data_IF_985380902072
#
_entry.id   IF_985380902072
#
_cell.length_a   1.000
_cell.length_b   1.000
_cell.length_c   1.000
_cell.angle_alpha   90.00
_cell.angle_beta   90.00
_cell.angle_gamma   90.00
#
_symmetry.space_group_name_H-M   'P 1'
#
loop_
_entity.id
_entity.type
_entity.pdbx_description
1 polymer ?
#
# COMPACT_ATOMS: atom_id res chain seq x y z
N UNK A 1 45.15 16.18 28.49
CA UNK A 1 45.50 17.18 29.07
C UNK A 1 43.70 17.32 27.97
N UNK A 2 42.47 17.45 28.25
CA UNK A 2 41.30 18.13 27.66
C UNK A 2 41.46 19.12 27.02
N UNK A 3 42.46 20.21 27.24
CA UNK A 3 42.28 21.32 26.85
C UNK A 3 43.94 21.10 25.67
N UNK A 4 44.17 20.07 25.34
CA UNK A 4 44.99 20.03 24.41
C UNK A 4 43.98 19.53 23.10
N UNK A 5 43.21 18.74 23.36
CA UNK A 5 42.12 18.08 22.32
C UNK A 5 40.88 19.38 21.88
N UNK A 6 41.00 20.45 22.61
CA UNK A 6 40.27 21.59 22.68
C UNK A 6 41.12 22.19 21.41
N UNK A 7 42.08 22.55 21.87
CA UNK A 7 42.86 23.02 21.17
C UNK A 7 43.24 22.73 19.40
N UNK A 8 43.55 21.51 19.43
CA UNK A 8 43.41 20.58 18.37
C UNK A 8 42.44 20.81 17.48
N UNK A 9 41.12 20.64 18.31
CA UNK A 9 39.72 20.76 17.31
C UNK A 9 39.07 22.46 16.83
N UNK A 10 39.71 23.41 17.53
CA UNK A 10 39.74 24.43 17.32
C UNK A 10 40.55 24.73 16.09
N UNK A 11 42.26 24.38 15.92
CA UNK A 11 42.50 24.59 14.26
C UNK A 11 42.24 23.93 13.97
N UNK A 12 41.65 22.85 13.77
CA UNK A 12 40.73 21.91 12.58
C UNK A 12 39.59 22.62 12.14
N UNK A 13 38.52 23.36 12.69
CA UNK A 13 37.34 24.23 12.77
C UNK A 13 38.40 25.83 11.72
N UNK A 14 39.64 26.07 12.36
CA UNK A 14 39.55 27.58 11.60
C UNK A 14 40.21 27.39 10.12
N UNK A 15 41.11 25.47 10.06
CA UNK A 15 41.74 25.49 8.65
C UNK A 15 40.48 25.02 7.74
N UNK A 16 39.20 24.55 8.05
CA UNK A 16 38.32 24.25 7.23
C UNK A 16 37.58 25.56 6.59
N UNK A 17 37.47 26.09 7.75
CA UNK A 17 36.58 27.91 7.48
C UNK A 17 37.50 28.83 6.60
N UNK A 18 39.05 28.66 6.85
CA UNK A 18 39.98 29.40 5.73
C UNK A 18 39.97 28.66 4.38
N UNK A 19 40.21 26.76 4.29
CA UNK A 19 39.95 26.66 2.77
C UNK A 19 38.65 26.63 2.43
N UNK A 20 37.47 26.77 2.86
CA UNK A 20 36.36 26.96 2.37
C UNK A 20 35.99 28.38 2.17
N UNK A 21 36.25 29.10 2.18
CA UNK A 21 36.05 30.80 2.23
C UNK A 21 37.06 30.99 0.81
N UNK A 22 38.44 30.71 1.02
CA UNK A 22 39.20 30.79 -0.37
C UNK A 22 38.60 30.12 -1.82
N UNK A 23 38.22 28.78 -1.46
CA UNK A 23 37.52 27.79 -2.50
C UNK A 23 36.54 28.98 -3.40
N UNK A 24 36.08 29.92 -2.26
CA UNK A 24 34.58 30.53 -3.13
C UNK A 24 35.21 31.79 -3.63
N UNK A 25 36.25 32.68 -3.01
CA UNK A 25 36.93 33.30 -3.48
C UNK A 25 37.48 33.74 -4.72
N UNK A 26 37.82 32.33 -5.72
CA UNK A 26 39.08 32.21 -6.08
C UNK A 26 38.16 31.35 -7.93
N UNK A 27 36.90 31.00 -7.62
CA UNK A 27 36.34 31.03 -9.31
C UNK A 27 35.74 31.67 -9.92
N UNK A 28 36.16 31.47 -11.44
CA UNK A 28 35.95 32.68 -12.44
C UNK A 28 34.65 32.57 -12.31
N UNK A 29 33.87 34.02 -12.56
CA UNK A 29 32.56 33.98 -13.32
C UNK A 29 31.93 32.84 -14.61
N UNK A 30 31.82 31.95 -14.04
CA UNK A 30 30.96 31.32 -15.58
C UNK A 30 29.96 32.39 -15.39
N UNK A 31 30.49 33.06 -17.21
CA UNK A 31 29.66 33.59 -17.84
C UNK A 31 28.72 33.12 -18.16
N UNK A 32 27.11 33.52 -18.01
CA UNK A 32 25.68 33.13 -18.72
C UNK A 32 25.96 33.24 -19.99
N UNK A 33 25.67 31.81 -20.78
CA UNK A 33 25.15 32.35 -22.42
C UNK A 33 24.38 32.90 -22.83
N UNK A 34 24.43 33.18 -23.66
CA UNK A 34 23.48 34.63 -24.46
C UNK A 34 22.02 34.00 -24.15
N UNK A 35 20.73 34.87 -24.36
CA UNK A 35 19.50 34.17 -24.55
C UNK A 35 19.60 34.24 -25.67
N UNK A 36 19.22 33.55 -26.54
CA UNK A 36 18.82 32.71 -27.67
C UNK A 36 17.37 32.73 -27.53
N UNK A 37 16.86 33.00 -28.66
CA UNK A 37 14.97 33.47 -28.41
C UNK A 37 14.66 31.60 -29.02
N UNK A 38 13.07 31.44 -28.02
CA UNK A 38 12.86 29.99 -28.18
C UNK A 38 12.52 29.83 -29.29
N UNK A 39 13.13 29.04 -30.45
CA UNK A 39 12.27 28.53 -31.47
C UNK A 39 11.14 27.86 -31.26
N UNK A 40 10.02 27.85 -32.01
CA UNK A 40 8.95 27.53 -31.71
C UNK A 40 9.19 26.02 -31.90
N UNK A 41 8.80 25.14 -31.13
CA UNK A 41 9.26 23.63 -31.36
C UNK A 41 7.59 23.63 -31.12
N UNK A 42 6.91 23.01 -32.22
CA UNK A 42 6.39 23.07 -32.83
C UNK A 42 5.69 21.76 -31.32
N UNK A 43 4.25 22.54 -30.72
CA UNK A 43 3.42 21.82 -30.37
C UNK A 43 3.16 20.81 -31.13
N UNK A 44 3.20 19.32 -31.68
CA UNK A 44 2.76 18.24 -31.94
C UNK A 44 1.43 17.92 -31.29
N UNK A 45 0.43 19.24 -31.14
CA UNK A 45 -1.09 18.74 -30.31
C UNK A 45 -1.03 17.20 -30.41
N UNK A 46 -1.34 16.27 -29.86
CA UNK A 46 -1.96 15.28 -29.10
C UNK A 46 -3.65 15.74 -29.60
N UNK A 47 -3.73 14.70 -30.75
CA UNK A 47 -4.92 15.26 -31.32
C UNK A 47 -6.33 14.34 -30.05
N UNK A 48 -5.57 13.93 -29.10
CA UNK A 48 -6.25 13.31 -27.96
C UNK A 48 -6.89 13.93 -26.97
N UNK A 49 -7.75 14.27 -26.34
CA UNK A 49 -8.85 14.97 -25.45
C UNK A 49 -7.85 14.48 -23.87
N UNK A 50 -7.68 15.87 -23.25
CA UNK A 50 -7.24 15.50 -21.88
C UNK A 50 -7.48 14.56 -21.09
N UNK A 51 -6.80 13.56 -20.45
CA UNK A 51 -7.31 13.06 -19.68
C UNK A 51 -8.29 13.77 -18.13
N UNK A 52 -9.49 13.25 -18.04
CA UNK A 52 -10.13 13.70 -16.28
C UNK A 52 -8.87 13.72 -15.12
N UNK A 53 -8.53 14.98 -14.78
CA UNK A 53 -7.43 15.16 -13.81
C UNK A 53 -7.71 14.12 -12.23
N UNK A 54 -9.15 13.65 -12.56
CA UNK A 54 -9.36 12.87 -11.08
C UNK A 54 -8.43 11.70 -11.50
N UNK A 55 -8.10 11.29 -12.82
CA UNK A 55 -7.52 9.71 -12.76
C UNK A 55 -6.03 9.56 -12.41
N UNK A 56 -5.69 10.91 -11.61
CA UNK A 56 -4.19 11.07 -11.05
C UNK A 56 -4.33 10.18 -9.82
N UNK A 57 -6.07 10.05 -9.38
CA UNK A 57 -6.31 10.40 -8.19
C UNK A 57 -7.03 8.56 -7.85
N UNK A 58 -7.85 8.78 -8.98
CA UNK A 58 -8.43 7.16 -9.11
C UNK A 58 -8.93 6.26 -10.63
N UNK A 59 -8.31 5.04 -9.92
CA UNK A 59 -8.43 4.14 -10.74
C UNK A 59 -9.94 3.09 -10.32
N UNK A 60 -10.45 3.00 -12.00
CA UNK A 60 -11.56 2.51 -11.82
C UNK A 60 -11.64 1.00 -12.47
N UNK A 61 -11.46 -0.34 -11.11
CA UNK A 61 -10.98 -1.50 -11.12
C UNK A 61 -11.68 -2.49 -12.31
N UNK A 62 -13.38 -1.70 -12.45
CA UNK A 62 -14.04 -2.68 -13.18
C UNK A 62 -13.66 -2.78 -14.66
N UNK A 63 -12.65 -1.16 -14.78
CA UNK A 63 -12.36 -1.07 -16.20
C UNK A 63 -11.09 -1.47 -16.60
N UNK A 64 -10.61 -1.68 -15.48
CA UNK A 64 -8.78 -2.20 -15.56
C UNK A 64 -9.12 -4.00 -16.14
N UNK A 65 -7.78 -4.65 -16.53
CA UNK A 65 -7.35 -5.69 -17.54
C UNK A 65 -7.84 -6.61 -16.38
N UNK A 66 -8.68 -7.52 -16.65
CA UNK A 66 -8.48 -8.83 -15.67
C UNK A 66 -7.61 -10.09 -16.39
N UNK A 67 -6.53 -10.26 -15.16
CA UNK A 67 -6.04 -11.27 -15.36
C UNK A 67 -6.53 -12.74 -15.18
N UNK A 68 -7.38 -13.32 -15.70
CA UNK A 68 -7.99 -14.53 -15.75
C UNK A 68 -7.32 -15.51 -15.78
N UNK A 69 -6.82 -16.72 -14.49
CA UNK A 69 -6.22 -17.49 -14.60
C UNK A 69 -7.09 -18.79 -14.21
N UNK A 70 -7.06 -20.26 -14.30
CA UNK A 70 -7.45 -21.28 -13.92
C UNK A 70 -8.10 -21.54 -12.56
N UNK A 71 -7.56 -20.82 -11.63
CA UNK A 71 -7.84 -20.96 -10.35
C UNK A 71 -8.34 -19.24 -9.96
N UNK A 72 -8.62 -18.57 -10.76
CA UNK A 72 -8.79 -17.32 -10.02
C UNK A 72 -8.56 -16.18 -10.94
N UNK A 73 -9.00 -14.47 -10.28
CA UNK A 73 -8.62 -13.68 -11.34
C UNK A 73 -7.77 -12.54 -10.24
N UNK A 74 -6.63 -11.79 -11.73
CA UNK A 74 -6.21 -10.81 -10.29
C UNK A 74 -6.18 -9.90 -11.48
N UNK A 75 -6.53 -8.59 -10.38
CA UNK A 75 -6.56 -7.38 -11.19
C UNK A 75 -5.58 -6.41 -10.33
N UNK A 76 -5.43 -5.24 -11.14
CA UNK A 76 -4.34 -4.03 -10.57
C UNK A 76 -4.44 -2.80 -10.79
N UNK A 77 -4.46 -1.77 -9.75
CA UNK A 77 -4.18 -0.49 -9.62
C UNK A 77 -2.66 -0.37 -9.68
N UNK A 78 -1.59 -0.44 -10.89
CA UNK A 78 -0.18 0.04 -10.34
C UNK A 78 0.42 0.75 -11.80
N UNK A 79 1.37 0.98 -11.50
CA UNK A 79 2.57 1.79 -12.45
C UNK A 79 2.85 0.74 -13.50
N UNK A 80 2.97 1.17 -14.84
CA UNK A 80 4.06 0.18 -15.60
C UNK A 80 4.93 1.21 -16.39
N UNK A 81 6.14 0.93 -16.49
CA UNK A 81 6.88 1.64 -16.77
C UNK A 81 6.92 1.49 -19.34
N UNK A 82 6.11 0.45 -19.56
CA UNK A 82 5.73 0.63 -20.83
C UNK A 82 3.92 1.14 -21.20
N UNK A 83 4.00 2.82 -21.73
CA UNK A 83 2.51 2.71 -21.57
C UNK A 83 1.49 1.79 -22.34
N UNK A 84 1.95 0.78 -23.24
CA UNK A 84 1.61 -0.18 -24.27
C UNK A 84 0.61 -0.94 -23.27
N UNK A 85 1.35 -1.09 -21.74
CA UNK A 85 0.47 -2.30 -20.95
C UNK A 85 0.02 -2.01 -20.63
N UNK A 86 -0.95 -0.77 -20.57
CA UNK A 86 -2.50 0.13 -19.83
C UNK A 86 -3.20 -0.21 -21.27
N UNK A 87 -4.10 -0.84 -20.65
CA UNK A 87 -5.55 -1.09 -21.65
C UNK A 87 -6.09 0.84 -21.72
N UNK A 88 -6.33 1.29 -20.77
CA UNK A 88 -7.09 2.84 -20.51
C UNK A 88 -5.97 3.80 -20.35
N UNK A 89 -6.29 5.02 -20.92
CA UNK A 89 -5.29 6.26 -20.85
C UNK A 89 -5.84 6.48 -19.05
N UNK A 90 -6.75 6.03 -18.43
CA UNK A 90 -6.88 6.80 -17.74
C UNK A 90 -6.31 5.60 -16.26
N UNK A 91 -6.24 4.51 -16.74
CA UNK A 91 -5.22 3.61 -15.69
C UNK A 91 -3.84 4.29 -16.19
N UNK A 92 -3.15 3.85 -17.20
CA UNK A 92 -1.86 4.92 -16.97
C UNK A 92 -1.53 6.01 -16.52
N UNK A 93 -2.62 7.12 -16.32
CA UNK A 93 -2.83 8.54 -15.64
C UNK A 93 -2.54 8.08 -14.14
N UNK A 94 -3.37 6.55 -13.74
CA UNK A 94 -3.20 6.59 -12.38
C UNK A 94 -1.99 6.25 -11.84
N UNK A 95 -1.36 5.07 -13.09
CA UNK A 95 -0.47 4.65 -12.54
C UNK A 95 1.24 5.48 -12.72
N UNK A 96 1.17 6.11 -13.08
CA UNK A 96 2.51 7.30 -13.68
C UNK A 96 1.89 7.96 -12.37
N UNK A 97 0.86 8.85 -11.85
CA UNK A 97 0.79 9.77 -11.12
C UNK A 97 1.20 8.55 -9.40
N UNK A 98 0.93 7.36 -9.07
CA UNK A 98 1.50 6.91 -8.19
C UNK A 98 3.18 6.98 -8.19
N UNK A 99 3.98 6.80 -9.28
CA UNK A 99 5.04 6.30 -9.88
C UNK A 99 5.69 7.89 -9.70
N UNK A 100 4.90 9.01 -9.95
CA UNK A 100 5.67 10.23 -10.10
C UNK A 100 5.47 10.93 -8.42
N UNK A 101 4.59 10.37 -7.94
CA UNK A 101 4.79 10.88 -6.16
C UNK A 101 4.97 10.02 -4.83
N UNK A 102 5.78 8.88 -5.67
CA UNK A 102 6.74 7.86 -4.79
C UNK A 102 5.85 7.17 -3.79
N UNK A 103 4.33 6.90 -4.30
CA UNK A 103 3.01 6.30 -3.16
C UNK A 103 3.74 5.37 -2.52
N UNK A 104 4.88 4.42 -2.53
CA UNK A 104 5.53 3.60 -2.06
C UNK A 104 4.23 2.04 -1.82
N UNK A 105 3.33 2.50 -2.84
CA UNK A 105 2.02 1.24 -3.13
C UNK A 105 1.62 1.18 -3.93
N UNK A 106 1.67 0.08 -4.75
CA UNK A 106 0.69 -0.31 -5.44
C UNK A 106 -0.60 -1.39 -5.06
N UNK A 107 -2.00 -1.20 -5.49
CA UNK A 107 -2.99 -1.97 -5.33
C UNK A 107 -3.13 -3.71 -6.49
N UNK A 108 -4.04 -4.11 -5.64
CA UNK A 108 -4.28 -5.13 -6.52
C UNK A 108 -6.08 -5.92 -5.70
N UNK A 109 -6.48 -6.77 -7.04
CA UNK A 109 -7.52 -7.40 -5.82
C UNK A 109 -7.05 -9.34 -6.68
N UNK A 110 -7.01 -10.05 -5.93
CA UNK A 110 -6.53 -11.45 -5.75
C UNK A 110 -8.32 -12.55 -5.46
N UNK A 111 -9.07 -12.95 -6.51
CA UNK A 111 -10.00 -13.76 -6.02
C UNK A 111 -9.04 -14.96 -6.52
N UNK A 112 -8.99 -16.10 -5.87
CA UNK A 112 -8.84 -17.42 -5.84
C UNK A 112 -10.24 -17.90 -5.27
N UNK A 113 -10.96 -18.92 -6.60
CA UNK A 113 -11.43 -20.04 -6.54
C UNK A 113 -11.60 -21.02 -5.21
N UNK A 114 -12.63 -21.72 -5.08
CA UNK A 114 -12.86 -22.70 -4.38
C UNK A 114 -11.91 -23.56 -4.69
N UNK A 115 -10.61 -24.54 -3.63
CA UNK A 115 -9.67 -25.52 -4.05
C UNK A 115 -8.76 -24.80 -4.89
N UNK A 116 -8.90 -23.41 -5.30
CA UNK A 116 -7.42 -22.62 -6.11
C UNK A 116 -6.52 -22.38 -5.19
N UNK A 117 -5.03 -22.18 -6.11
CA UNK A 117 -4.16 -22.03 -5.04
C UNK A 117 -3.45 -20.82 -5.65
N UNK A 118 -2.78 -19.76 -5.14
CA UNK A 118 -1.83 -18.58 -5.55
C UNK A 118 -0.80 -19.45 -5.03
N UNK A 119 0.41 -19.99 -5.90
CA UNK A 119 1.11 -20.52 -5.77
C UNK A 119 2.57 -20.53 -5.19
N UNK A 120 3.09 -21.06 -4.54
CA UNK A 120 4.50 -20.70 -3.87
C UNK A 120 5.14 -19.64 -4.60
N UNK A 121 5.49 -18.18 -3.88
CA UNK A 121 6.24 -16.92 -4.50
C UNK A 121 6.45 -16.39 -3.92
N UNK A 122 7.49 -15.34 -4.41
CA UNK A 122 7.68 -13.97 -3.15
C UNK A 122 8.40 -12.75 -4.44
N UNK A 123 8.18 -11.87 -3.74
CA UNK A 123 8.41 -10.26 -4.30
C UNK A 123 9.85 -10.28 -3.97
N UNK A 124 10.60 -9.33 -5.43
CA UNK A 124 11.45 -8.46 -4.97
C UNK A 124 12.04 -7.73 -4.54
N UNK A 125 10.97 -6.39 -4.89
CA UNK A 125 11.10 -5.36 -4.78
C UNK A 125 9.81 -4.59 -3.62
N UNK A 126 9.18 -5.39 -3.04
CA UNK A 126 7.70 -4.76 -2.35
C UNK A 126 7.41 -5.73 -1.23
N UNK A 127 7.39 -5.62 0.19
CA UNK A 127 6.65 -6.24 0.91
C UNK A 127 4.63 -6.38 0.76
N UNK A 128 4.39 -7.64 0.87
CA UNK A 128 3.13 -7.82 0.65
C UNK A 128 2.33 -7.40 1.87
N UNK A 129 0.86 -6.56 1.46
CA UNK A 129 -0.39 -6.36 2.98
C UNK A 129 -1.35 -7.15 2.21
N UNK A 130 -2.33 -7.57 2.74
CA UNK A 130 -3.82 -8.39 2.54
C UNK A 130 -4.69 -8.29 3.44
N UNK A 131 -5.94 -7.96 3.01
CA UNK A 131 -7.37 -7.82 3.95
C UNK A 131 -7.84 -8.93 3.16
N UNK A 132 -8.32 -10.06 3.52
CA UNK A 132 -9.22 -11.19 3.29
C UNK A 132 -11.01 -10.72 3.44
N UNK A 133 -11.14 -10.25 2.03
CA UNK A 133 -12.70 -9.43 2.28
C UNK A 133 -13.49 -10.93 2.27
N UNK A 134 -13.38 -12.01 1.70
CA UNK A 134 -14.34 -12.80 1.63
C UNK A 134 -13.62 -14.30 1.70
N UNK A 135 -14.23 -15.44 2.31
CA UNK A 135 -14.04 -16.54 2.42
C UNK A 135 -12.59 -17.20 3.08
N UNK A 136 -11.63 -18.18 3.31
CA UNK A 136 -10.79 -18.56 3.95
C UNK A 136 -9.81 -19.23 3.42
N UNK A 137 -8.91 -19.02 3.50
CA UNK A 137 -7.39 -19.13 2.68
C UNK A 137 -6.16 -19.46 3.86
N UNK A 138 -6.08 -20.83 3.65
CA UNK A 138 -4.87 -21.15 4.38
C UNK A 138 -2.80 -20.58 3.84
N UNK A 139 -2.48 -20.15 4.84
CA UNK A 139 -1.03 -19.49 4.14
C UNK A 139 -0.03 -19.98 4.81
N UNK A 140 1.06 -20.60 3.83
CA UNK A 140 2.14 -20.69 4.18
C UNK A 140 3.62 -19.88 4.24
N UNK A 141 4.46 -19.76 4.80
CA UNK A 141 5.36 -18.82 5.14
C UNK A 141 6.42 -19.74 5.19
N UNK A 142 7.40 -19.47 4.53
CA UNK A 142 9.07 -19.95 4.67
C UNK A 142 10.02 -18.85 5.08
N UNK A 143 10.08 -19.43 6.91
CA UNK A 143 11.14 -18.05 7.52
C UNK A 143 12.18 -18.44 6.96
N UNK A 144 13.28 -17.65 7.11
CA UNK A 144 14.71 -16.86 6.67
C UNK A 144 15.84 -18.34 7.83
N UNK A 145 15.25 -18.15 9.13
CA UNK A 145 16.25 -18.38 9.74
C UNK A 145 15.96 -18.72 11.56
N UNK A 146 15.38 -19.69 12.12
CA UNK A 146 16.04 -21.09 11.26
C UNK A 146 14.55 -21.12 10.15
N UNK A 147 15.40 -22.34 9.15
CA UNK A 147 14.18 -22.40 7.92
C UNK A 147 12.75 -23.30 8.61
N UNK A 148 12.10 -22.72 8.80
CA UNK A 148 11.03 -23.54 9.26
C UNK A 148 9.29 -23.02 8.66
N UNK A 149 8.29 -23.56 8.39
CA UNK A 149 6.92 -23.26 7.70
C UNK A 149 5.97 -22.61 8.92
N UNK A 150 5.84 -21.56 8.61
CA UNK A 150 4.71 -20.51 9.19
C UNK A 150 3.37 -20.98 8.82
N UNK A 151 2.65 -21.43 9.13
CA UNK A 151 1.12 -21.66 8.50
C UNK A 151 0.00 -21.64 8.95
N UNK A 152 -1.17 -21.03 8.44
CA UNK A 152 -2.38 -20.76 9.27
C UNK A 152 -3.01 -20.15 8.33
N UNK A 153 -4.67 -20.36 9.43
CA UNK A 153 -5.59 -20.06 8.40
C UNK A 153 -5.75 -18.36 9.01
N UNK A 154 -6.69 -17.68 7.68
CA UNK A 154 -6.58 -16.40 7.59
C UNK A 154 -8.84 -16.41 6.97
N UNK A 155 -9.99 -15.76 7.53
CA UNK A 155 -10.81 -15.66 7.90
C UNK A 155 -11.18 -14.16 6.94
N UNK A 156 -12.60 -13.89 6.15
CA UNK A 156 -13.13 -12.42 6.42
C UNK A 156 -12.83 -11.76 7.26
N UNK A 157 -12.03 -10.58 7.15
CA UNK A 157 -12.26 -9.33 7.95
C UNK A 157 -10.33 -9.11 8.61
N UNK A 158 -9.91 -10.04 8.06
CA UNK A 158 -8.65 -9.99 8.44
C UNK A 158 -7.75 -9.74 7.88
N UNK A 159 -6.62 -9.51 8.40
CA UNK A 159 -5.19 -8.89 8.15
C UNK A 159 -3.90 -9.82 7.77
N UNK A 160 -2.99 -9.71 6.93
CA UNK A 160 -2.25 -10.43 6.86
C UNK A 160 -0.34 -9.83 5.91
N UNK A 161 0.73 -9.77 6.54
CA UNK A 161 2.05 -9.24 5.85
C UNK A 161 2.64 -9.97 5.87
N UNK A 162 3.34 -9.67 4.68
CA UNK A 162 4.24 -10.50 3.79
C UNK A 162 5.68 -10.23 3.72
N UNK A 163 6.80 -9.77 4.28
CA UNK A 163 8.21 -9.12 4.31
C UNK A 163 9.03 -9.78 2.97
N UNK A 164 9.08 -8.73 2.23
CA UNK A 164 9.81 -8.36 0.80
C UNK A 164 10.43 -9.98 0.80
N UNK A 165 10.83 -10.64 -0.10
CA UNK A 165 11.65 -11.61 -0.94
C UNK A 165 11.22 -12.93 0.28
N UNK A 166 10.21 -13.06 1.26
CA UNK A 166 9.57 -13.71 1.43
C UNK A 166 8.72 -15.17 0.93
N UNK A 167 9.36 -16.44 0.88
CA UNK A 167 8.50 -17.51 -0.37
C UNK A 167 6.97 -17.69 0.41
N UNK A 168 5.96 -17.61 0.33
CA UNK A 168 5.18 -17.94 0.43
C UNK A 168 3.59 -18.40 -0.39
N UNK A 169 2.72 -18.90 0.12
CA UNK A 169 1.83 -19.39 -0.53
C UNK A 169 0.03 -19.13 -0.02
N UNK A 170 -0.81 -19.11 -1.11
CA UNK A 170 -2.18 -19.08 -0.28
C UNK A 170 -3.27 -19.89 -1.11
N UNK A 171 -3.93 -20.58 -0.26
CA UNK A 171 -4.68 -21.66 -0.59
C UNK A 171 -6.72 -21.86 -0.36
N UNK A 172 -6.94 -21.56 -1.28
CA UNK A 172 -8.82 -20.63 -0.62
C UNK A 172 -9.06 -22.83 0.01
N UNK A 173 -9.48 -22.57 0.57
CA UNK A 173 -9.73 -23.95 2.04
C UNK A 173 -11.13 -24.04 1.74
N UNK A 174 -12.12 -23.04 1.73
CA UNK A 174 -13.75 -22.93 2.25
C UNK A 174 -14.21 -23.72 0.62
N UNK A 175 -15.51 -23.05 0.86
CA UNK A 175 -16.78 -23.23 -0.33
C UNK A 175 -16.98 -22.15 -0.90
N UNK A 176 -16.78 -20.99 -0.74
CA UNK A 176 -16.60 -19.84 -1.44
C UNK A 176 -15.55 -19.40 -1.75
N UNK A 177 -15.38 -18.24 -2.88
CA UNK A 177 -14.63 -17.41 -3.33
C UNK A 177 -13.55 -16.81 -2.09
N UNK A 178 -12.13 -17.12 -2.13
CA UNK A 178 -11.46 -15.99 -1.70
C UNK A 178 -11.18 -15.05 -1.99
N UNK A 179 -11.50 -13.44 -1.84
CA UNK A 179 -11.17 -12.24 -2.34
C UNK A 179 -10.11 -12.02 -1.55
N UNK A 180 -9.07 -11.07 -1.58
CA UNK A 180 -7.82 -10.24 -1.45
C UNK A 180 -8.38 -8.79 -1.80
N UNK A 181 -7.84 -7.62 -0.76
CA UNK A 181 -7.65 -6.40 -1.23
C UNK A 181 -5.91 -6.54 -0.65
N UNK A 182 -5.19 -6.38 -1.84
CA UNK A 182 -3.86 -6.25 -1.54
C UNK A 182 -2.83 -5.15 -1.88
N UNK A 183 -2.05 -4.95 -0.77
CA UNK A 183 -1.02 -3.71 -1.04
C UNK A 183 0.15 -4.09 -1.47
N UNK A 184 0.77 -3.49 -2.16
CA UNK A 184 2.30 -3.89 -2.57
C UNK A 184 2.78 -2.65 -2.73
N UNK A 185 4.57 -2.81 -1.42
CA UNK A 185 5.15 -1.36 -1.09
C UNK A 185 6.27 -1.16 -1.63
N UNK A 186 5.47 -0.86 -3.56
CA UNK A 186 6.35 -0.75 -4.41
C UNK A 186 5.59 0.71 -5.32
N UNK A 187 6.00 1.60 -5.66
CA UNK A 187 5.62 2.51 -6.51
C UNK A 187 6.25 2.19 -8.54
N UNK A 188 6.98 1.17 -7.99
CA UNK A 188 7.35 0.68 -9.60
C UNK A 188 6.99 -0.34 -9.82
N UNK A 189 7.25 -1.29 -10.99
CA UNK A 189 6.86 -2.77 -11.60
C UNK A 189 6.76 -3.60 -10.91
N UNK A 190 6.00 -4.32 -10.06
CA UNK A 190 6.32 -5.30 -8.86
C UNK A 190 6.95 -6.64 -9.78
N UNK A 191 7.92 -6.85 -8.68
CA UNK A 191 8.67 -8.35 -9.65
C UNK A 191 8.79 -9.37 -8.60
N UNK A 192 8.06 -9.97 -9.06
CA UNK A 192 7.77 -11.36 -8.73
C UNK A 192 8.27 -12.45 -9.27
N UNK A 193 8.45 -13.33 -8.26
CA UNK A 193 8.69 -14.92 -9.06
C UNK A 193 8.38 -16.40 -8.57
N UNK A 194 7.31 -17.29 -8.96
CA UNK A 194 6.42 -17.80 -8.62
C UNK A 194 7.55 -19.52 -8.39
N UNK A 195 7.54 -20.33 -7.80
CA UNK A 195 8.25 -21.78 -7.23
C UNK A 195 8.78 -22.30 -9.00
N UNK A 196 7.92 -22.93 -9.12
CA UNK A 196 7.70 -23.50 -10.85
C UNK A 196 8.77 -22.03 -12.19
N UNK A 197 8.37 -21.22 -12.12
CA UNK A 197 9.09 -20.59 -13.01
C UNK A 197 10.67 -20.52 -12.87
N UNK A 198 11.60 -20.57 -11.47
CA UNK A 198 12.55 -21.14 -11.10
C UNK A 198 12.85 -22.30 -11.07
N UNK A 199 11.78 -23.44 -11.01
CA UNK A 199 12.66 -24.90 -11.36
C UNK A 199 12.66 -24.83 -12.84
N UNK A 200 11.63 -24.38 -13.68
CA UNK A 200 12.07 -24.56 -15.29
C UNK A 200 13.18 -23.75 -15.83
N UNK A 201 13.32 -22.30 -14.98
CA UNK A 201 14.84 -21.69 -15.47
C UNK A 201 15.56 -22.04 -15.27
N UNK A 202 16.00 -23.47 -14.08
CA UNK A 202 16.94 -24.16 -13.59
C UNK A 202 17.71 -24.70 -14.09
N UNK A 203 18.92 -24.95 -15.26
CA UNK A 203 19.28 -26.10 -16.29
C UNK A 203 19.54 -27.42 -15.28
N UNK A 204 19.10 -28.31 -15.76
CA UNK A 204 17.83 -29.78 -15.51
C UNK A 204 19.49 -30.44 -14.31
N UNK A 205 20.65 -30.64 -15.06
CA UNK A 205 21.90 -31.26 -14.45
C UNK A 205 21.70 -30.75 -12.79
N UNK A 206 22.00 -29.26 -12.95
CA UNK A 206 22.29 -28.27 -11.23
C UNK A 206 20.82 -28.68 -10.37
N UNK A 207 19.81 -29.01 -11.13
CA UNK A 207 18.41 -28.99 -10.13
C UNK A 207 18.80 -30.63 -9.62
N UNK A 208 18.92 -31.20 -10.39
CA UNK A 208 19.35 -32.64 -10.03
C UNK A 208 19.86 -32.80 -8.76
N UNK A 209 21.41 -32.27 -8.99
CA UNK A 209 22.72 -32.19 -8.39
C UNK A 209 22.25 -31.29 -6.75
N UNK A 210 20.64 -30.20 -7.04
CA UNK A 210 20.68 -29.85 -5.88
C UNK A 210 19.66 -30.70 -4.79
N UNK A 211 18.35 -31.16 -6.01
CA UNK A 211 17.67 -31.94 -5.11
C UNK A 211 17.77 -33.15 -4.75
N UNK A 212 18.55 -34.04 -5.73
CA UNK A 212 19.15 -35.24 -5.59
C UNK A 212 17.96 -36.18 -5.54
N UNK A 213 17.28 -36.39 -6.84
CA UNK A 213 16.09 -37.33 -6.93
C UNK A 213 15.98 -38.68 -6.89
N UNK A 214 15.39 -39.27 -6.58
CA UNK A 214 14.94 -40.83 -7.22
C UNK A 214 15.08 -40.83 -8.34
N UNK A 215 16.19 -41.28 -9.52
CA UNK A 215 16.48 -41.44 -10.87
C UNK A 215 17.23 -40.01 -11.39
N UNK A 216 17.74 -39.42 -10.68
CA UNK A 216 18.55 -38.38 -10.86
C UNK A 216 18.17 -37.21 -11.99
N UNK A 217 18.79 -37.39 -13.14
CA UNK A 217 18.37 -36.28 -14.11
C UNK A 217 17.28 -36.42 -14.95
N UNK A 218 17.33 -37.66 -15.36
CA UNK A 218 15.69 -38.55 -15.87
C UNK A 218 14.59 -38.18 -15.20
N UNK A 219 14.65 -37.86 -13.64
CA UNK A 219 13.35 -37.68 -13.28
C UNK A 219 13.21 -36.11 -13.11
N UNK A 220 14.14 -34.93 -13.22
CA UNK A 220 13.95 -33.72 -13.49
C UNK A 220 13.48 -33.52 -14.82
N UNK A 221 14.05 -34.26 -15.54
CA UNK A 221 13.59 -34.15 -17.55
C UNK A 221 11.91 -34.70 -17.91
N UNK A 222 11.32 -35.78 -16.73
CA UNK A 222 10.20 -35.71 -16.54
C UNK A 222 9.10 -34.59 -16.68
N UNK A 223 9.75 -33.78 -16.10
CA UNK A 223 8.70 -32.67 -15.72
C UNK A 223 8.50 -31.65 -16.85
N UNK A 224 7.05 -31.53 -17.49
CA UNK A 224 6.74 -30.70 -18.45
C UNK A 224 6.28 -29.38 -17.76
N UNK A 225 6.66 -28.37 -18.24
CA UNK A 225 6.65 -27.34 -18.02
C UNK A 225 4.84 -26.73 -18.71
N UNK A 226 4.22 -26.40 -18.02
CA UNK A 226 2.25 -26.02 -18.37
C UNK A 226 3.07 -25.14 -19.06
N UNK A 227 1.79 -25.16 -20.26
CA UNK A 227 1.54 -24.14 -21.46
C UNK A 227 0.93 -22.69 -20.62
N UNK A 228 0.22 -23.07 -19.64
CA UNK A 228 -0.73 -21.87 -18.99
C UNK A 228 -0.20 -21.68 -17.74
N UNK A 229 0.24 -20.26 -17.38
CA UNK A 229 0.53 -19.43 -15.95
C UNK A 229 -0.06 -19.69 -15.16
N UNK A 230 0.72 -20.01 -14.49
CA UNK A 230 0.40 -21.22 -12.85
C UNK A 230 -0.28 -20.66 -11.60
N UNK A 231 0.09 -19.21 -11.61
CA UNK A 231 0.24 -17.93 -10.67
C UNK A 231 -0.57 -18.16 -9.80
N UNK A 232 -1.99 -18.30 -10.20
CA UNK A 232 -3.01 -18.52 -9.51
C UNK A 232 -4.08 -20.20 -10.17
N UNK A 233 -3.50 -20.90 -10.04
CA UNK A 233 -3.74 -22.77 -10.29
C UNK A 233 -5.09 -22.93 -9.86
N UNK A 234 -5.56 -23.90 -10.52
CA UNK A 234 -6.69 -24.90 -9.83
C UNK A 234 -6.49 -25.99 -10.99
N UNK A 235 -6.01 -26.98 -11.00
CA UNK A 235 -5.38 -28.39 -11.84
C UNK A 235 -7.06 -28.98 -11.54
N UNK A 236 -7.37 -29.73 -13.49
CA UNK A 236 -9.06 -30.19 -13.49
C UNK A 236 -8.44 -31.66 -13.02
N UNK A 237 -7.42 -31.88 -12.60
CA UNK A 237 -7.30 -33.51 -11.66
C UNK A 237 -6.66 -33.65 -10.53
N UNK A 238 -7.23 -31.77 -9.83
CA UNK A 238 -6.82 -31.54 -8.55
C UNK A 238 -6.69 -33.07 -7.27
N UNK A 239 -8.09 -33.79 -7.69
CA UNK A 239 -8.33 -34.91 -6.98
C UNK A 239 -7.35 -35.82 -7.11
N UNK A 240 -6.83 -36.47 -8.08
CA UNK A 240 -5.84 -37.30 -8.60
C UNK A 240 -4.45 -36.83 -8.12
N UNK A 241 -3.98 -35.24 -8.10
CA UNK A 241 -2.65 -35.19 -7.55
C UNK A 241 -2.29 -35.05 -6.45
N UNK A 242 -3.84 -34.61 -5.33
CA UNK A 242 -3.65 -34.33 -4.17
C UNK A 242 -4.23 -35.57 -3.33
N UNK A 243 -4.02 -36.14 -2.30
CA UNK A 243 -4.18 -37.28 -1.62
C UNK A 243 -4.31 -36.86 -0.06
N UNK A 244 -3.59 -36.91 0.12
CA UNK A 244 -3.59 -36.10 1.73
C UNK A 244 -3.18 -34.93 2.26
N UNK A 245 -3.98 -33.08 1.71
CA UNK A 245 -3.51 -32.32 1.75
C UNK A 245 -3.39 -32.50 3.71
N UNK A 246 -2.56 -31.49 4.51
CA UNK A 246 -2.89 -31.49 5.81
C UNK A 246 -2.76 -29.35 6.53
N UNK A 247 -3.99 -29.10 6.87
CA UNK A 247 -3.67 -27.26 7.25
C UNK A 247 -3.29 -26.87 8.50
N UNK A 248 -2.58 -27.60 8.91
CA UNK A 248 -1.80 -27.41 10.26
C UNK A 248 -1.65 -26.08 10.54
N UNK A 249 -2.18 -25.52 11.57
CA UNK A 249 -1.61 -24.34 12.08
C UNK A 249 -0.69 -23.78 13.12
N UNK A 250 0.60 -23.07 12.55
CA UNK A 250 1.90 -23.11 13.68
C UNK A 250 1.37 -22.48 14.80
N UNK A 251 2.27 -22.34 15.66
CA UNK A 251 1.89 -21.68 17.59
C UNK A 251 1.38 -20.03 16.91
N UNK A 252 0.73 -19.80 17.83
CA UNK A 252 -0.08 -18.54 17.19
C UNK A 252 1.41 -17.00 17.65
N UNK A 253 2.12 -17.07 18.51
CA UNK A 253 3.29 -16.00 18.34
C UNK A 253 4.19 -16.30 17.32
N UNK A 254 4.34 -17.26 16.13
CA UNK A 254 4.79 -17.42 15.06
C UNK A 254 3.86 -16.85 13.82
N UNK A 255 2.76 -16.90 14.06
CA UNK A 255 1.42 -16.56 13.27
C UNK A 255 1.14 -14.71 13.24
N UNK A 256 1.50 -14.56 14.87
CA UNK A 256 1.05 -13.06 14.77
C UNK A 256 2.25 -12.04 14.35
N UNK A 257 3.06 -12.60 13.98
CA UNK A 257 4.31 -11.69 12.90
C UNK A 257 3.38 -11.16 11.63
N UNK A 258 2.86 -12.65 11.18
CA UNK A 258 2.38 -11.89 9.56
C UNK A 258 1.00 -12.02 9.51
N UNK A 259 -0.26 -11.85 10.39
CA UNK A 259 -1.41 -11.79 10.88
C UNK A 259 -1.87 -10.99 12.16
N UNK A 260 -2.72 -10.17 11.57
CA UNK A 260 -4.04 -9.31 12.34
C UNK A 260 -5.25 -9.85 12.58
N UNK A 261 -5.87 -10.18 13.68
CA UNK A 261 -7.64 -10.12 12.99
C UNK A 261 -8.04 -8.93 13.51
N UNK A 262 -7.76 -8.33 12.47
CA UNK A 262 -8.57 -7.05 12.36
C UNK A 262 -10.02 -6.71 12.16
N UNK A 263 -10.99 -7.80 12.15
CA UNK A 263 -12.18 -7.61 12.91
C UNK A 263 -12.77 -7.81 13.85
N UNK A 264 -11.71 -8.36 14.94
CA UNK A 264 -11.81 -8.48 16.37
C UNK A 264 -11.25 -7.24 17.03
N UNK A 265 -10.61 -6.46 16.29
CA UNK A 265 -9.60 -5.67 17.25
C UNK A 265 -10.67 -4.39 17.84
N UNK A 266 -10.01 -3.32 18.46
CA UNK A 266 -10.66 -2.30 18.77
C UNK A 266 -11.16 -1.40 17.57
N UNK A 267 -12.25 -1.59 18.04
CA UNK A 267 -13.77 0.02 16.85
C UNK A 267 -13.35 1.22 17.69
N UNK A 268 -12.70 1.82 16.34
CA UNK A 268 -12.86 3.53 16.91
C UNK A 268 -14.16 4.05 16.18
N UNK A 269 -14.76 4.63 17.02
CA UNK A 269 -16.10 5.05 16.33
C UNK A 269 -15.95 6.83 16.88
N UNK A 270 -16.76 7.24 16.00
CA UNK A 270 -16.87 8.75 15.56
C UNK A 270 -17.97 8.99 15.05
N UNK A 271 -18.90 9.98 15.08
CA UNK A 271 -19.90 10.20 15.02
C UNK A 271 -20.94 9.70 13.45
N UNK A 272 -19.80 9.51 12.68
CA UNK A 272 -19.99 9.21 11.02
C UNK A 272 -19.36 8.14 10.96
N UNK A 273 -18.55 6.69 11.10
CA UNK A 273 -18.46 6.28 11.51
C UNK A 273 -17.57 5.39 11.97
N UNK A 274 -16.89 4.50 11.92
CA UNK A 274 -16.00 3.60 12.78
C UNK A 274 -14.49 3.28 11.79
N UNK A 275 -13.84 3.17 12.64
CA UNK A 275 -12.37 3.02 11.90
C UNK A 275 -11.45 1.91 12.84
N UNK A 276 -11.09 0.87 12.14
CA UNK A 276 -10.06 -0.22 12.95
C UNK A 276 -9.01 -0.54 12.09
N UNK A 277 -7.72 -0.55 13.07
CA UNK A 277 -6.52 -0.35 12.49
C UNK A 277 -5.75 -1.80 12.75
N UNK A 278 -4.89 -2.21 11.62
CA UNK A 278 -4.06 -2.89 11.80
C UNK A 278 -2.16 -1.92 11.88
N UNK A 279 -1.95 -1.71 12.78
CA UNK A 279 -0.74 -0.35 12.61
C UNK A 279 0.35 -0.68 13.73
N UNK A 280 1.18 0.31 13.93
CA UNK A 280 2.36 -0.35 14.36
C UNK A 280 1.44 1.57 15.42
N UNK A 281 1.65 1.30 16.43
CA UNK A 281 1.66 2.42 17.75
C UNK A 281 2.84 2.34 18.93
N UNK A 282 2.98 3.60 19.34
CA UNK A 282 4.44 3.53 20.09
C UNK A 282 3.31 3.61 21.56
N UNK A 283 2.56 3.99 21.73
CA UNK A 283 1.72 3.72 23.01
C UNK A 283 0.60 2.31 22.39
N UNK A 284 1.51 1.22 23.24
CA UNK A 284 0.58 -0.15 23.34
C UNK A 284 -0.37 -0.59 24.13
N UNK A 285 -1.25 0.80 24.80
CA UNK A 285 -2.24 0.60 25.75
C UNK A 285 -3.62 0.09 24.83
N UNK A 286 -3.70 -0.95 25.49
CA UNK A 286 -5.02 -1.73 24.82
C UNK A 286 -4.68 -2.89 23.99
N UNK A 287 -3.28 -3.13 23.55
CA UNK A 287 -2.97 -3.90 22.17
C UNK A 287 -2.82 -5.27 23.34
N UNK A 288 -3.63 -6.49 22.89
CA UNK A 288 -3.03 -7.77 22.89
C UNK A 288 -2.23 -8.06 22.83
N UNK A 289 -1.08 -9.18 23.76
CA UNK A 289 -0.09 -9.80 23.18
C UNK A 289 0.47 -10.07 21.19
N UNK A 290 -0.82 -10.23 20.59
CA UNK A 290 -0.40 -10.63 19.33
C UNK A 290 -0.32 -9.42 18.24
N UNK A 291 -1.34 -8.69 18.71
CA UNK A 291 -1.61 -7.53 18.32
C UNK A 291 0.10 -6.58 18.25
N UNK A 292 0.84 -6.70 19.26
CA UNK A 292 1.89 -6.28 19.80
C UNK A 292 2.83 -7.24 18.97
N UNK A 293 2.84 -8.06 18.81
CA UNK A 293 3.90 -8.82 17.79
C UNK A 293 4.00 -8.49 16.26
N UNK A 294 2.67 -8.33 15.78
CA UNK A 294 2.47 -7.51 14.60
C UNK A 294 2.71 -6.27 14.13
N UNK A 295 2.49 -5.46 15.46
CA UNK A 295 2.97 -3.86 15.35
C UNK A 295 4.54 -3.65 15.20
N UNK A 296 5.32 -4.65 16.66
CA UNK A 296 6.64 -4.69 15.87
C UNK A 296 6.87 -5.82 14.82
N UNK A 297 6.37 -6.13 14.24
CA UNK A 297 6.69 -7.26 13.03
C UNK A 297 6.58 -5.56 12.12
N UNK A 298 5.31 -5.15 11.76
CA UNK A 298 5.54 -3.94 11.07
C UNK A 298 6.56 -2.77 10.86
N UNK A 299 7.08 -2.51 11.90
CA UNK A 299 7.99 -1.43 11.96
C UNK A 299 9.26 -1.71 12.00
N UNK A 300 9.63 -3.27 12.14
CA UNK A 300 11.16 -3.86 12.11
C UNK A 300 11.36 -4.26 10.71
N UNK A 301 10.35 -3.97 9.43
CA UNK A 301 10.64 -4.06 7.94
C UNK A 301 10.46 -2.38 7.98
N UNK A 302 11.64 -2.41 6.35
CA UNK A 302 11.25 -1.06 5.71
C UNK A 302 9.98 -0.82 4.74
N UNK A 303 9.71 0.39 4.49
CA UNK A 303 8.44 -0.05 3.63
C UNK A 303 7.28 -0.71 4.01
N UNK A 304 6.76 -0.65 5.04
CA UNK A 304 5.64 -1.22 5.19
C UNK A 304 4.12 -0.11 5.35
N UNK A 305 3.13 -1.13 5.26
CA UNK A 305 1.73 -0.40 5.30
C UNK A 305 1.11 -0.83 6.76
N UNK A 306 0.16 0.41 7.27
CA UNK A 306 -0.27 0.49 7.67
C UNK A 306 -1.70 -0.07 7.39
N UNK A 307 -2.97 -0.80 7.52
CA UNK A 307 -3.83 -1.15 7.07
C UNK A 307 -4.77 -0.86 8.11
N UNK A 308 -6.46 -0.37 7.54
CA UNK A 308 -7.65 0.18 8.60
C UNK A 308 -8.17 -0.21 7.60
N UNK A 309 -9.82 -0.69 8.55
CA UNK A 309 -10.94 -0.56 7.59
C UNK A 309 -11.80 0.35 8.01
N UNK A 310 -12.37 1.63 7.25
CA UNK A 310 -13.31 2.78 7.56
C UNK A 310 -14.65 2.42 6.98
N UNK A 311 -15.54 2.86 7.90
CA UNK A 311 -16.86 2.62 7.43
C UNK A 311 -17.15 4.02 8.08
N UNK A 312 -17.83 4.60 6.44
CA UNK A 312 -18.31 5.73 6.55
C UNK A 312 -20.75 5.37 6.55
N UNK A 313 -20.67 6.36 7.63
CA UNK A 313 -21.85 5.55 7.85
C UNK A 313 -22.60 6.63 6.62
N UNK A 314 -23.89 6.39 6.22
CA UNK A 314 -24.70 7.29 5.27
C UNK A 314 -25.17 8.33 5.77
N UNK A 315 -24.78 9.47 4.91
CA UNK A 315 -24.17 10.83 4.73
C UNK A 315 -23.45 11.19 5.62
N UNK A 316 -22.55 10.40 6.22
CA UNK A 316 -21.68 10.87 7.40
C UNK A 316 -19.89 10.91 6.31
N UNK A 317 -19.18 11.86 6.75
CA UNK A 317 -17.72 11.95 5.68
C UNK A 317 -16.58 11.84 6.79
N UNK A 318 -15.49 11.01 6.22
CA UNK A 318 -14.25 11.91 6.68
C UNK A 318 -14.20 13.65 6.53
N UNK A 319 -13.50 13.81 7.64
CA UNK A 319 -13.63 15.21 7.62
C UNK A 319 -12.16 15.81 6.27
N UNK A 320 -12.20 16.58 6.15
CA UNK A 320 -11.06 17.38 5.35
C UNK A 320 -9.81 17.49 6.36
N UNK A 321 -8.62 16.50 5.59
CA UNK A 321 -7.79 16.35 6.38
C UNK A 321 -6.37 16.23 5.56
N UNK A 322 -4.96 16.03 6.09
CA UNK A 322 -3.72 15.52 5.48
C UNK A 322 -3.06 14.29 6.32
N UNK A 323 -2.18 13.38 5.58
CA UNK A 323 -1.05 12.84 6.51
C UNK A 323 0.09 13.58 6.52
N UNK A 324 1.16 13.43 7.68
CA UNK A 324 2.54 14.14 7.70
C UNK A 324 3.37 13.15 7.46
N UNK A 325 3.07 12.02 7.35
CA UNK A 325 4.31 11.29 7.03
C UNK A 325 3.81 9.62 6.33
N UNK A 326 2.44 9.75 5.64
CA UNK A 326 2.09 8.65 4.77
C UNK A 326 1.02 8.93 3.19
N UNK A 327 1.40 8.81 2.33
CA UNK A 327 0.48 8.19 1.43
C UNK A 327 -0.41 7.39 1.53
N UNK A 328 -2.05 7.81 1.20
CA UNK A 328 -3.25 6.91 1.62
C UNK A 328 -3.46 6.46 0.13
N UNK A 329 -3.69 5.49 0.23
CA UNK A 329 -4.71 4.45 -0.82
C UNK A 329 -5.47 3.48 -0.07
N UNK A 330 -6.57 3.70 -0.79
CA UNK A 330 -7.98 2.91 -0.64
C UNK A 330 -8.58 1.79 -1.77
N UNK A 331 -9.76 1.37 -1.59
CA UNK A 331 -10.25 0.44 -2.17
C UNK A 331 -11.57 0.46 -1.31
N UNK A 332 -12.55 0.67 -2.41
CA UNK A 332 -14.17 0.85 -2.16
C UNK A 332 -14.45 -0.80 -2.19
N UNK A 333 -15.07 -1.80 -0.79
CA UNK A 333 -15.30 -2.96 -0.51
C UNK A 333 -16.85 -2.69 -0.97
N UNK A 334 -17.41 -1.97 -0.46
CA UNK A 334 -19.34 -1.58 -0.82
C UNK A 334 -19.45 -0.14 -0.41
N UNK A 335 -20.77 0.09 -0.56
CA UNK A 335 -21.02 1.84 -1.00
C UNK A 335 -20.31 2.45 -1.69
N UNK A 336 -21.07 3.45 -1.67
CA UNK A 336 -20.08 4.46 -2.98
C UNK A 336 -20.17 6.19 -1.90
N UNK A 337 -19.49 6.71 -2.57
CA UNK A 337 -19.02 8.12 -1.95
C UNK A 337 -18.72 9.24 -3.34
N UNK A 338 -18.36 10.81 -2.50
CA UNK A 338 -17.58 11.37 -3.37
C UNK A 338 -16.19 11.54 -2.59
N UNK A 339 -15.20 11.96 -2.97
CA UNK A 339 -13.94 12.26 -3.15
C UNK A 339 -13.79 13.80 -2.95
N UNK A 340 -12.91 14.67 -2.45
CA UNK A 340 -12.55 15.66 -2.96
C UNK A 340 -11.12 15.89 -2.65
N UNK A 341 -10.21 16.20 -4.03
CA UNK A 341 -8.96 16.85 -3.23
C UNK A 341 -8.73 17.85 -3.61
N UNK A 342 -7.79 18.99 -2.17
CA UNK A 342 -8.21 20.16 -2.29
C UNK A 342 -6.30 20.87 -2.79
N UNK A 343 -6.39 21.26 -3.76
CA UNK A 343 -4.98 22.15 -3.99
C UNK A 343 -5.38 23.23 -4.31
N UNK A 344 -4.54 23.77 -5.51
CA UNK A 344 -4.98 25.03 -5.98
C UNK A 344 -5.80 25.28 -6.61
N UNK A 345 -6.63 23.91 -7.12
CA UNK A 345 -8.13 23.30 -7.75
C UNK A 345 -8.58 22.34 -7.34
N UNK A 346 -9.90 22.36 -7.18
CA UNK A 346 -10.49 21.48 -6.31
C UNK A 346 -11.07 20.58 -7.30
N UNK A 347 -10.85 18.99 -7.14
CA UNK A 347 -10.92 17.47 -7.93
C UNK A 347 -11.78 16.71 -6.97
N UNK A 348 -13.12 16.42 -7.57
CA UNK A 348 -13.92 16.12 -7.15
C UNK A 348 -14.08 14.99 -8.03
N UNK A 349 -14.75 13.83 -7.42
CA UNK A 349 -15.32 12.50 -8.41
C UNK A 349 -16.17 11.83 -7.21
N UNK A 350 -17.37 10.73 -7.94
CA UNK A 350 -17.67 9.85 -7.13
C UNK A 350 -16.44 8.72 -7.13
N UNK A 351 -17.31 7.80 -6.23
CA UNK A 351 -16.33 6.33 -6.21
C UNK A 351 -17.46 5.52 -5.60
N UNK A 352 -17.37 4.30 -6.15
CA UNK A 352 -18.01 3.27 -5.60
C UNK A 352 -17.13 2.19 -5.61
N UNK A 353 -18.19 1.10 -5.47
CA UNK A 353 -17.64 -0.48 -5.41
C UNK A 353 -16.73 -0.84 -6.14
N UNK A 354 -15.33 -1.82 -5.66
CA UNK A 354 -14.17 -2.12 -6.87
C UNK A 354 -12.89 -0.99 -7.13
N UNK A 355 -13.58 0.58 -6.63
CA UNK A 355 -12.92 1.69 -7.44
C UNK A 355 -11.52 1.80 -6.02
N UNK A 356 -10.66 2.29 -6.81
CA UNK A 356 -8.84 2.60 -5.69
C UNK A 356 -8.85 3.86 -6.13
N UNK A 357 -8.63 4.63 -5.07
CA UNK A 357 -8.35 6.29 -4.95
C UNK A 357 -6.87 5.96 -4.11
N UNK A 358 -6.44 7.19 -4.55
CA UNK A 358 -4.78 7.49 -4.00
C UNK A 358 -4.74 8.90 -3.80
N UNK A 359 -3.81 9.51 -2.47
CA UNK A 359 -3.50 10.64 -2.09
C UNK A 359 -2.16 11.05 -1.69
N UNK A 360 -1.05 11.45 -2.41
CA UNK A 360 -0.06 11.76 -1.85
C UNK A 360 0.20 12.42 -0.32
N UNK A 361 1.50 12.35 0.15
CA UNK A 361 1.53 12.61 1.50
C UNK A 361 1.57 14.57 1.28
N UNK A 362 0.64 14.46 2.37
CA UNK A 362 0.33 16.17 2.30
C UNK A 362 -0.80 16.78 1.84
N UNK A 363 -1.51 16.07 0.49
CA UNK A 363 -2.67 16.55 -0.22
C UNK A 363 -4.13 16.28 1.10
N UNK A 364 -4.63 17.49 0.94
CA UNK A 364 -5.25 17.87 1.72
C UNK A 364 -7.28 17.06 0.96
N UNK A 365 -7.76 16.43 1.58
CA UNK A 365 -8.81 15.60 1.16
C UNK A 365 -9.92 15.18 2.02
N UNK A 366 -11.23 14.57 1.33
CA UNK A 366 -12.08 14.18 1.85
C UNK A 366 -12.69 13.52 1.47
N UNK A 367 -13.82 12.29 2.24
CA UNK A 367 -14.69 11.71 1.51
C UNK A 367 -15.99 11.63 2.42
N UNK A 368 -16.72 11.78 1.40
CA UNK A 368 -18.30 11.55 2.08
C UNK A 368 -18.71 10.63 1.52
N UNK A 369 -19.85 9.57 2.42
CA UNK A 369 -20.66 8.77 2.12
C UNK A 369 -22.03 9.51 1.13
N UNK A 370 -22.35 9.30 0.11
CA UNK A 370 -23.43 9.42 -0.80
C UNK A 370 -24.23 8.48 -0.73
N UNK A 371 -24.49 7.29 -0.92
CA UNK A 371 -25.62 6.64 -1.36
C UNK A 371 -26.23 6.05 0.05
N UNK A 372 -27.33 5.31 0.11
CA UNK A 372 -28.20 5.23 1.04
C UNK A 372 -27.79 4.04 1.98
N UNK A 373 -26.41 3.09 1.34
CA UNK A 373 -25.47 1.78 2.20
C UNK A 373 -24.17 2.93 2.93
N UNK A 374 -24.15 2.13 4.02
CA UNK A 374 -22.77 2.73 4.05
C UNK A 374 -21.38 2.40 3.27
N UNK A 375 -20.29 3.34 3.25
CA UNK A 375 -19.52 3.34 2.22
C UNK A 375 -17.97 2.31 3.67
N UNK A 376 -18.26 1.02 3.02
CA UNK A 376 -16.74 0.39 3.46
C UNK A 376 -15.63 0.61 2.41
N UNK A 377 -14.24 1.22 3.35
CA UNK A 377 -13.32 1.03 2.57
C UNK A 377 -12.30 0.23 3.46
N UNK A 378 -11.15 -0.70 2.56
CA UNK A 378 -9.55 -1.08 2.62
C UNK A 378 -8.91 0.10 2.36
N UNK A 379 -7.72 0.89 3.56
CA UNK A 379 -6.90 1.75 3.71
C UNK A 379 -5.90 1.48 3.85
N UNK A 380 -5.11 1.72 2.98
CA UNK A 380 -3.64 1.19 3.29
C UNK A 380 -2.60 2.91 3.35
N UNK A 381 -1.65 2.91 4.26
CA UNK A 381 -0.89 3.67 4.76
C UNK A 381 0.38 3.77 4.57
N UNK A 382 1.09 4.35 3.45
CA UNK A 382 2.90 4.30 3.34
C UNK A 382 3.56 4.66 4.39
N UNK A 383 3.50 3.91 5.60
CA UNK A 383 4.34 4.00 7.06
C UNK A 383 4.01 2.41 7.79
N UNK A 384 4.84 2.39 8.22
CA UNK A 384 5.07 1.40 9.17
C UNK A 384 5.65 2.05 10.62
N UNK A 385 5.16 2.96 10.71
CA UNK A 385 5.45 3.83 11.73
C UNK A 385 4.04 4.16 12.65
N UNK A 386 3.61 5.31 13.46
CA UNK A 386 2.59 5.60 13.98
C UNK A 386 2.30 6.98 12.69
N UNK A 387 1.12 6.52 12.35
CA UNK A 387 0.19 7.43 11.43
C UNK A 387 -0.02 8.86 11.94
N UNK A 388 0.37 9.65 11.32
CA UNK A 388 0.27 11.66 11.64
C UNK A 388 -0.47 11.94 10.93
N UNK A 389 -1.63 12.23 11.52
CA UNK A 389 -2.89 13.10 10.70
C UNK A 389 -2.80 14.27 11.15
N UNK A 390 -3.21 15.62 9.88
CA UNK A 390 -3.47 16.88 10.72
C UNK A 390 -5.35 16.86 9.58
N UNK A 391 -6.12 17.08 10.88
CA UNK A 391 -7.64 17.17 10.74
C UNK A 391 -8.14 18.63 10.53
N UNK A 392 -8.84 19.13 10.03
CA UNK A 392 -9.33 20.61 9.05
C UNK A 392 -9.64 21.18 10.74
N UNK A 393 -10.93 20.70 11.42
CA UNK A 393 -11.29 21.19 13.25
C UNK A 393 -9.55 22.10 13.88
N UNK A 394 -8.96 20.47 13.78
CA UNK A 394 -7.61 21.04 14.89
C UNK A 394 -7.07 22.28 14.33
N UNK A 395 -6.88 22.32 13.25
CA UNK A 395 -5.67 23.38 12.76
C UNK A 395 -6.08 24.72 12.64
N UNK A 396 -7.71 24.69 12.68
CA UNK A 396 -8.81 25.79 12.74
C UNK A 396 -8.38 26.38 14.62
N UNK A 397 -8.93 25.19 15.25
CA UNK A 397 -8.78 25.29 16.92
C UNK A 397 -7.53 25.72 17.40
N UNK A 398 -6.53 24.97 16.48
CA UNK A 398 -4.99 25.88 17.18
C UNK A 398 -4.59 26.97 16.56
N UNK A 399 -5.08 27.27 15.41
CA UNK A 399 -4.57 28.81 15.12
C UNK A 399 -5.35 29.57 15.98
N UNK A 400 -4.53 30.90 16.68
CA UNK A 400 -5.53 32.41 17.34
C UNK A 400 -6.49 33.06 16.67
N UNK A 401 -7.27 32.96 17.23
CA UNK A 401 -8.65 33.74 16.26
C UNK A 401 -8.26 34.85 15.72
N UNK A 402 -7.49 35.67 16.38
CA UNK A 402 -6.96 37.02 15.60
C UNK A 402 -6.26 36.94 14.56
N UNK A 403 -5.14 35.63 14.14
CA UNK A 403 -5.44 35.78 13.23
C UNK A 403 -5.90 34.64 11.91
N UNK A 404 -7.11 34.18 12.49
CA UNK A 404 -8.13 33.43 11.35
C UNK A 404 -9.14 34.83 10.71
N UNK A 405 -8.99 35.96 12.14
CA UNK A 405 -9.72 37.39 11.71
C UNK A 405 -8.95 37.82 10.40
N UNK A 406 -7.64 37.98 10.16
CA UNK A 406 -6.71 38.59 9.35
C UNK A 406 -7.01 37.64 8.68
N UNK A 407 -7.21 36.25 7.81
CA UNK A 407 -6.70 35.77 7.25
C UNK A 407 -8.28 35.70 6.60
N UNK A 408 -9.21 35.56 6.86
CA UNK A 408 -10.52 35.60 6.14
C UNK A 408 -11.82 36.87 6.41
N UNK A 409 -10.95 37.69 6.97
CA UNK A 409 -11.42 39.33 7.33
C UNK A 409 -12.94 38.86 8.14
N UNK A 410 -13.25 37.96 9.19
CA UNK A 410 -13.79 37.93 9.51
C UNK A 410 -13.40 38.83 11.37
N UNK A 411 -15.09 38.89 12.14
CA UNK A 411 -14.57 40.00 13.37
C UNK A 411 -14.11 38.44 14.23
N UNK A 412 -13.38 38.95 15.31
CA UNK A 412 -12.45 37.75 15.81
C UNK A 412 -13.37 36.88 16.72
N UNK A 413 -14.41 37.07 17.25
CA UNK A 413 -15.49 36.82 17.86
C UNK A 413 -16.66 35.69 17.24
N UNK A 414 -16.49 36.22 16.09
CA UNK A 414 -17.58 34.85 14.72
C UNK A 414 -16.53 33.48 14.82
N UNK A 415 -15.28 33.32 15.55
CA UNK A 415 -14.55 32.10 15.52
C UNK A 415 -14.87 31.05 16.65
N UNK A 416 -14.94 31.52 17.71
CA UNK A 416 -15.68 31.14 18.84
C UNK A 416 -17.13 30.35 18.57
N UNK A 417 -17.74 30.47 17.36
CA UNK A 417 -19.15 29.60 17.22
C UNK A 417 -18.05 28.55 16.70
N UNK A 418 -17.42 27.96 15.92
CA UNK A 418 -16.57 26.72 15.91
C UNK A 418 -16.74 25.81 16.66
N UNK A 419 -17.56 25.36 16.99
CA UNK A 419 -17.08 24.11 18.25
C UNK A 419 -15.71 23.77 18.38
N UNK A 420 -15.76 23.50 19.46
CA UNK A 420 -14.54 22.64 20.17
C UNK A 420 -14.72 21.32 20.63
N UNK A 421 -13.96 20.15 19.68
CA UNK A 421 -14.53 19.15 19.99
C UNK A 421 -13.08 18.77 20.67
N UNK A 422 -13.63 17.56 21.67
CA UNK A 422 -12.45 16.78 22.94
C UNK A 422 -11.88 15.64 21.70
N UNK A 423 -12.27 14.74 21.02
CA UNK A 423 -12.04 13.72 20.32
C UNK A 423 -11.64 13.95 18.55
N UNK A 424 -10.43 13.43 17.96
CA UNK A 424 -10.56 13.58 16.30
C UNK A 424 -11.90 13.24 15.93
N UNK A 425 -12.25 13.79 14.90
CA UNK A 425 -13.45 13.46 13.91
C UNK A 425 -14.98 13.54 14.78
N UNK A 426 -15.20 14.08 15.70
CA UNK A 426 -16.25 14.74 15.77
C UNK A 426 -17.47 15.10 15.61
N UNK A 427 -17.03 16.17 14.18
CA UNK A 427 -17.34 16.63 13.62
C UNK A 427 -19.10 15.92 12.84
N UNK A 428 -18.96 14.51 12.49
CA UNK A 428 -20.67 14.30 12.24
C UNK A 428 -21.30 14.28 13.29
N UNK A 429 -21.64 14.58 14.14
CA UNK A 429 -22.44 14.77 15.31
C UNK A 429 -23.91 15.14 14.28
N UNK A 430 -25.29 14.86 14.64
CA UNK A 430 -26.25 14.64 13.57
C UNK A 430 -26.68 16.58 14.04
#
# INVERSE_FOLDING_TARGET
>A
SLMKTFFVCLLASFVTITLGVSLVLFTPSLRLPNKEKPEESSKLLSSNPPVDPKFKYLNQMEKTKKFVLSGGVVQWARYRKNPKDYDTKEEEEFGSSINANDAKMTASTLLIKPNGCRVPHWHFNANEHGFLATGTVWIGILDSAPFSVTSYNVTAGQVIFLPRSTLHWMKCVGQEDCLFVLFFTTHEELVTRDVDDVFYATPQDIAARSLKPAGGVDFIRSFKQPAENQAVNLPPNLNELVRKASYTQSRDFLVARYFYDLKASKQYRYPGGIIQWARYTKDQTGLSRNEIIFAKSLNEHEDTVTIATMRIFTNGMRQPHYHFNANEMGYVLSGCGKVGVVGRDVVNFDIEKGDVFFFPHGTHHYIKSTCDEDLLLVIAYSTGNELQTLDMNIYFQSTADFILAQLFLKKQDEFQKIPTFKEPQDINLP
#
